data_IF_369188316979
#
_entry.id   IF_369188316979
#
_cell.length_a   1.000
_cell.length_b   1.000
_cell.length_c   1.000
_cell.angle_alpha   90.00
_cell.angle_beta   90.00
_cell.angle_gamma   90.00
#
_symmetry.space_group_name_H-M   'P 1'
#
loop_
_entity.id
_entity.type
_entity.pdbx_description
1 polymer ?
#
# COMPACT_ATOMS: atom_id res chain seq x y z
N UNK A 1 4.49 -14.11 12.53
CA UNK A 1 4.18 -14.52 10.76
C UNK A 1 2.91 -13.62 10.77
N UNK A 2 2.99 -12.31 9.92
CA UNK A 2 1.55 -11.51 9.79
C UNK A 2 1.23 -12.28 8.41
N UNK A 3 -0.19 -13.07 8.01
CA UNK A 3 -1.08 -13.01 7.59
C UNK A 3 -0.21 -12.09 5.77
N UNK A 4 -0.51 -12.74 5.03
CA UNK A 4 0.32 -12.07 3.53
C UNK A 4 -0.92 -12.05 3.41
N UNK A 5 -1.30 -10.53 3.01
CA UNK A 5 -2.47 -9.77 2.19
C UNK A 5 -2.21 -10.38 0.99
N UNK A 6 -3.11 -11.41 0.42
CA UNK A 6 -3.47 -11.89 -1.14
C UNK A 6 -3.92 -10.62 -1.92
N UNK A 7 -3.55 -10.04 -2.64
CA UNK A 7 -3.55 -8.63 -3.06
C UNK A 7 -3.74 -8.59 -4.77
N UNK A 8 -3.36 -10.56 -5.26
CA UNK A 8 -3.41 -10.89 -6.31
C UNK A 8 -5.47 -10.81 -6.71
N UNK A 9 -6.18 -11.58 -5.92
CA UNK A 9 -7.72 -11.34 -5.98
C UNK A 9 -8.59 -10.26 -5.88
N UNK A 10 -7.79 -9.12 -5.65
CA UNK A 10 -8.71 -7.59 -5.83
C UNK A 10 -8.70 -6.99 -6.98
N UNK A 11 -9.97 -5.95 -7.08
CA UNK A 11 -10.37 -5.40 -7.96
C UNK A 11 -9.06 -4.66 -8.71
N UNK A 12 -8.59 -3.93 -9.54
CA UNK A 12 -7.68 -2.85 -9.65
C UNK A 12 -8.22 -1.31 -9.57
N UNK A 13 -9.66 -0.96 -9.15
CA UNK A 13 -10.31 -0.33 -8.25
C UNK A 13 -10.49 -0.28 -7.30
N UNK A 14 -10.65 -1.37 -6.58
CA UNK A 14 -10.28 -1.88 -4.97
C UNK A 14 -8.70 -1.38 -4.66
N UNK A 15 -7.86 -1.95 -5.93
CA UNK A 15 -6.33 -1.35 -5.53
C UNK A 15 -5.91 -0.10 -4.98
N UNK A 16 -6.30 0.81 -6.09
CA UNK A 16 -6.54 1.53 -6.37
C UNK A 16 -6.97 2.77 -5.15
N UNK A 17 -8.13 2.44 -4.29
CA UNK A 17 -8.77 2.91 -3.15
C UNK A 17 -8.14 2.60 -2.05
N UNK A 18 -7.60 1.62 -1.99
CA UNK A 18 -6.75 0.94 -0.99
C UNK A 18 -5.11 1.76 -0.69
N UNK A 19 -4.79 2.46 -2.35
CA UNK A 19 -3.23 3.43 -1.93
C UNK A 19 -3.77 4.30 -1.45
N UNK A 20 -4.76 4.96 -2.07
CA UNK A 20 -5.12 6.30 -1.39
C UNK A 20 -5.51 6.57 0.08
N UNK A 21 -5.88 5.28 0.73
CA UNK A 21 -6.25 5.44 2.21
C UNK A 21 -5.54 5.18 3.04
N UNK A 22 -4.32 4.49 2.26
CA UNK A 22 -2.69 4.22 2.78
C UNK A 22 -1.69 5.09 2.38
N UNK A 23 -1.88 6.19 1.59
CA UNK A 23 -1.29 7.45 1.99
C UNK A 23 -2.03 8.40 2.55
N UNK A 24 -3.72 8.33 2.98
CA UNK A 24 -3.93 9.35 3.85
C UNK A 24 -3.48 8.85 5.42
N UNK A 25 -3.26 7.41 5.80
CA UNK A 25 -2.79 6.41 7.00
C UNK A 25 -1.51 7.41 6.80
N UNK A 26 -0.45 7.40 6.13
CA UNK A 26 0.70 7.65 6.09
C UNK A 26 1.03 9.08 6.68
N UNK A 27 0.05 9.89 6.04
CA UNK A 27 0.08 11.47 6.36
C UNK A 27 0.07 11.46 7.71
N UNK A 28 -1.19 10.99 8.66
CA UNK A 28 -1.54 11.42 9.49
C UNK A 28 -0.67 10.30 10.56
N UNK A 29 -0.18 9.14 10.32
CA UNK A 29 1.12 8.61 11.50
C UNK A 29 1.97 9.56 11.29
N UNK A 30 2.52 10.22 10.21
CA UNK A 30 3.95 11.82 10.10
C UNK A 30 3.12 12.55 11.17
N UNK A 31 2.27 13.22 11.33
CA UNK A 31 2.00 13.98 11.90
C UNK A 31 1.68 13.86 13.61
N UNK A 32 1.25 12.56 13.95
CA UNK A 32 0.96 12.10 15.18
C UNK A 32 2.24 11.88 15.73
N UNK A 33 3.21 11.26 15.20
CA UNK A 33 4.56 11.31 15.47
C UNK A 33 5.13 12.25 15.58
N UNK A 34 5.14 13.79 15.55
CA UNK A 34 5.70 14.89 15.69
C UNK A 34 5.19 15.60 17.21
N UNK A 35 4.13 15.26 17.16
CA UNK A 35 3.48 15.67 19.03
C UNK A 35 4.04 14.36 20.26
N UNK A 36 3.81 13.21 19.98
CA UNK A 36 4.32 12.07 21.04
C UNK A 36 5.09 10.99 20.08
N UNK A 37 5.74 10.60 20.93
CA UNK A 37 5.84 8.86 20.44
C UNK A 37 4.60 8.14 20.62
N UNK A 38 4.44 7.45 18.96
CA UNK A 38 3.57 7.09 18.96
C UNK A 38 3.54 5.51 19.40
N UNK A 39 2.36 4.56 19.67
CA UNK A 39 2.30 3.51 20.55
C UNK A 39 2.77 2.06 19.81
N UNK A 40 2.74 2.65 18.11
CA UNK A 40 3.61 1.71 17.60
C UNK A 40 4.49 2.72 16.85
N UNK A 41 5.83 2.29 16.77
CA UNK A 41 6.58 3.07 16.37
C UNK A 41 6.88 2.06 14.89
N UNK A 42 6.63 0.88 14.62
CA UNK A 42 6.60 -0.14 13.50
C UNK A 42 5.24 0.58 12.40
N UNK A 43 4.37 1.13 12.71
CA UNK A 43 3.47 1.22 11.78
C UNK A 43 4.24 2.07 10.92
N UNK A 44 4.76 3.19 10.27
CA UNK A 44 5.20 3.73 9.77
C UNK A 44 6.36 2.56 8.60
N UNK A 45 6.92 2.09 9.04
CA UNK A 45 7.48 0.80 8.23
C UNK A 45 6.38 0.08 7.55
N UNK A 46 5.17 -0.89 7.99
CA UNK A 46 4.20 -1.68 7.91
C UNK A 46 3.61 -0.84 6.91
N UNK A 47 2.88 0.40 6.90
CA UNK A 47 2.24 0.96 6.20
C UNK A 47 2.78 1.43 4.69
N UNK A 48 4.26 1.73 4.35
CA UNK A 48 5.32 1.38 3.56
C UNK A 48 5.41 0.64 2.80
N UNK A 49 5.51 -0.37 3.66
CA UNK A 49 5.19 -1.99 2.62
C UNK A 49 4.41 -1.97 2.43
N UNK A 50 3.33 -2.00 2.87
CA UNK A 50 1.55 -2.20 1.95
C UNK A 50 1.47 -1.50 1.17
N UNK A 51 1.98 -0.17 0.99
CA UNK A 51 1.77 0.59 -0.50
C UNK A 51 2.73 0.39 -1.32
N UNK A 52 4.36 -0.27 -0.98
CA UNK A 52 5.03 -0.55 -1.66
C UNK A 52 4.42 -2.00 -2.77
N UNK A 53 3.75 -3.07 -2.22
CA UNK A 53 2.93 -4.14 -2.62
C UNK A 53 1.70 -3.87 -3.33
N UNK A 54 1.30 -2.77 -3.03
CA UNK A 54 -0.81 -2.32 -3.74
C UNK A 54 0.31 -1.42 -5.24
N UNK A 55 1.47 -1.24 -5.27
CA UNK A 55 2.31 -0.24 -6.36
C UNK A 55 2.66 -1.30 -7.30
N UNK A 56 2.93 -2.55 -6.62
CA UNK A 56 3.65 -3.80 -7.58
C UNK A 56 2.67 -4.71 -8.27
N UNK A 57 1.57 -4.54 -7.36
CA UNK A 57 0.77 -5.36 -7.91
C UNK A 57 -0.60 -4.76 -8.93
N UNK A 58 -0.05 -3.46 -8.90
CA UNK A 58 -0.78 -2.64 -10.19
C UNK A 58 -0.01 -2.38 -11.14
N UNK A 59 1.03 -2.36 -10.87
CA UNK A 59 2.40 -2.19 -11.71
C UNK A 59 2.70 -3.02 -12.51
N UNK A 60 2.39 -4.55 -11.75
CA UNK A 60 2.66 -5.69 -12.49
C UNK A 60 1.38 -5.98 -13.51
N UNK A 61 0.22 -5.46 -13.42
CA UNK A 61 -1.18 -5.24 -14.44
C UNK A 61 -1.22 -4.56 -15.11
N UNK A 62 -0.15 -3.39 -14.96
CA UNK A 62 0.30 -2.81 -16.14
C UNK A 62 0.99 -2.71 -17.08
N UNK A 63 2.29 -3.37 -16.67
CA UNK A 63 3.48 -3.92 -17.65
C UNK A 63 2.42 -5.40 -18.33
N UNK A 64 1.74 -6.27 -17.27
CA UNK A 64 0.96 -7.23 -18.47
C UNK A 64 -0.06 -6.80 -19.23
N UNK A 65 -0.85 -5.15 -19.21
CA UNK A 65 -1.39 -4.66 -20.42
C UNK A 65 -0.54 -4.00 -21.84
N UNK A 66 0.74 -3.63 -21.90
CA UNK A 66 1.78 -3.34 -22.18
C UNK A 66 2.07 -4.95 -23.43
N UNK A 67 2.53 -6.01 -22.86
CA UNK A 67 3.16 -7.11 -23.18
C UNK A 67 1.98 -8.07 -24.07
N UNK A 68 0.44 -7.91 -23.79
CA UNK A 68 -0.55 -8.22 -24.89
C UNK A 68 -0.42 -7.57 -25.89
N UNK A 69 -0.17 -6.02 -26.22
CA UNK A 69 -0.37 -5.53 -27.71
C UNK A 69 0.83 -5.04 -28.09
N UNK A 70 1.80 -5.80 -27.82
CA UNK A 70 3.25 -6.01 -28.73
C UNK A 70 3.20 -7.48 -29.90
#
# INVERSE_FOLDING_TARGET
>A
MAKKITLTEKKTEELKKMLAEKREELRSTRFASVGARPKDTNAHSRIRKEIARVLYELGTRGAVSEEAAA
#
